data_IF_398069054765
#
_entry.id   IF_398069054765
#
_cell.length_a   1.000
_cell.length_b   1.000
_cell.length_c   1.000
_cell.angle_alpha   90.00
_cell.angle_beta   90.00
_cell.angle_gamma   90.00
#
_symmetry.space_group_name_H-M   'P 1'
#
loop_
_entity.id
_entity.type
_entity.pdbx_description
1 polymer ?
#
# COMPACT_ATOMS: atom_id res chain seq x y z
N UNK A 1 6.66 16.84 9.65
CA UNK A 1 5.58 17.16 8.55
C UNK A 1 4.34 15.66 8.38
N UNK A 2 3.64 15.68 8.20
CA UNK A 2 2.61 14.41 7.90
C UNK A 2 2.89 14.19 6.74
N UNK A 3 3.37 13.33 6.15
CA UNK A 3 3.39 12.27 5.11
C UNK A 3 2.00 12.76 3.73
N UNK A 4 0.67 12.29 4.30
CA UNK A 4 0.11 12.43 3.74
C UNK A 4 -1.07 13.11 3.60
N UNK A 5 -0.75 14.28 4.56
CA UNK A 5 -1.19 15.41 4.40
C UNK A 5 -0.61 16.27 3.63
N UNK A 6 0.63 16.32 3.18
CA UNK A 6 1.35 16.87 2.09
C UNK A 6 1.09 16.80 0.78
N UNK A 7 0.80 15.30 1.11
CA UNK A 7 0.10 14.30 -0.67
C UNK A 7 -1.16 14.90 -0.95
N UNK A 8 -1.53 15.00 0.10
CA UNK A 8 -3.34 15.32 -0.12
C UNK A 8 -3.42 16.89 -0.85
N UNK A 9 -2.55 17.94 -0.12
CA UNK A 9 -2.54 19.06 -0.90
C UNK A 9 -2.11 18.66 -2.61
N UNK A 10 -0.26 18.18 -2.50
CA UNK A 10 -0.05 18.05 -3.84
C UNK A 10 -0.66 17.17 -4.93
N UNK A 11 -1.63 16.18 -4.70
CA UNK A 11 -2.65 15.76 -5.20
C UNK A 11 -4.13 16.46 -5.48
N UNK A 12 -4.46 17.29 -5.00
CA UNK A 12 -5.51 18.05 -5.66
C UNK A 12 -4.63 19.33 -6.44
N UNK A 13 -3.28 19.84 -6.22
CA UNK A 13 -2.09 20.53 -6.99
C UNK A 13 -2.45 19.78 -8.31
N UNK A 14 -2.02 18.40 -8.25
CA UNK A 14 -1.68 17.73 -9.96
C UNK A 14 -2.76 17.40 -10.40
N UNK A 15 -4.00 17.15 -9.74
CA UNK A 15 -5.28 16.97 -10.27
C UNK A 15 -5.60 18.46 -10.90
N UNK A 16 -5.49 19.17 -10.68
CA UNK A 16 -5.91 20.59 -11.18
C UNK A 16 -4.64 21.30 -12.31
N UNK A 17 -3.48 20.77 -12.22
CA UNK A 17 -2.70 20.83 -12.83
C UNK A 17 -1.92 19.75 -13.92
N UNK A 18 -3.49 19.02 -14.14
CA UNK A 18 -2.75 17.75 -15.09
C UNK A 18 -2.21 17.66 -16.15
N UNK A 19 -1.75 19.04 -16.82
CA UNK A 19 -1.31 19.01 -18.19
C UNK A 19 0.38 19.17 -18.07
N UNK A 20 0.69 19.57 -16.89
CA UNK A 20 2.43 19.50 -16.55
C UNK A 20 2.56 17.87 -16.24
N UNK A 21 1.95 17.18 -16.59
CA UNK A 21 2.63 16.16 -15.35
C UNK A 21 3.10 15.03 -16.46
N UNK A 22 4.86 14.79 -16.25
CA UNK A 22 5.51 14.37 -16.88
C UNK A 22 5.65 12.55 -16.93
N UNK A 23 6.26 12.23 -18.32
CA UNK A 23 6.08 10.22 -18.10
C UNK A 23 7.28 10.15 -16.80
N UNK A 24 7.61 10.91 -16.24
CA UNK A 24 8.38 10.34 -15.19
C UNK A 24 7.52 10.86 -13.82
N UNK A 25 6.79 11.37 -13.56
CA UNK A 25 5.84 11.66 -12.73
C UNK A 25 5.09 10.60 -12.82
N UNK A 26 4.12 10.45 -13.99
CA UNK A 26 3.24 9.39 -14.07
C UNK A 26 3.83 7.68 -13.95
N UNK A 27 5.36 7.51 -14.08
CA UNK A 27 5.94 6.31 -13.49
C UNK A 27 5.78 6.31 -12.23
N UNK A 28 5.98 7.09 -10.98
CA UNK A 28 6.07 7.50 -9.97
C UNK A 28 4.37 6.98 -9.43
N UNK A 29 3.81 7.62 -9.80
CA UNK A 29 2.18 7.04 -9.56
C UNK A 29 1.33 5.31 -10.26
N UNK A 30 2.43 4.91 -11.08
CA UNK A 30 2.29 3.55 -11.80
C UNK A 30 2.58 2.69 -10.58
N UNK A 31 3.73 2.95 -10.25
CA UNK A 31 5.16 2.49 -9.33
C UNK A 31 3.50 2.46 -7.92
N UNK A 32 3.05 3.40 -7.78
CA UNK A 32 2.48 3.41 -6.44
C UNK A 32 1.16 2.74 -6.11
N UNK A 33 0.26 2.66 -7.73
CA UNK A 33 -0.60 1.94 -7.72
C UNK A 33 -0.28 0.26 -7.85
N UNK A 34 0.94 -0.27 -8.39
CA UNK A 34 1.30 -1.80 -7.99
C UNK A 34 1.92 -1.95 -6.53
N UNK A 35 2.46 -1.17 -5.94
CA UNK A 35 2.90 -0.87 -4.37
C UNK A 35 1.30 -1.11 -3.85
N UNK A 36 0.33 -0.19 -3.97
CA UNK A 36 -0.72 -0.54 -3.13
C UNK A 36 -1.85 -2.21 -3.60
N UNK A 37 -1.75 -2.79 -4.65
CA UNK A 37 -2.23 -4.18 -5.11
C UNK A 37 -1.16 -5.34 -4.46
N UNK A 38 -0.26 -4.62 -4.44
CA UNK A 38 0.72 -6.00 -3.73
C UNK A 38 0.62 -5.69 -1.79
N UNK A 39 0.53 -4.48 -1.48
CA UNK A 39 0.23 -4.05 -0.07
C UNK A 39 -1.23 -4.78 0.37
N UNK A 40 -2.49 -4.79 -1.01
CA UNK A 40 -3.74 -5.37 -0.15
C UNK A 40 -3.56 -7.00 -0.36
N UNK A 41 -2.52 -7.27 -1.42
CA UNK A 41 -2.45 -8.92 -1.37
C UNK A 41 -1.79 -9.52 -0.13
N UNK A 42 -0.53 -8.63 0.61
CA UNK A 42 -0.08 -8.82 1.39
C UNK A 42 -0.58 -8.73 2.74
N UNK A 43 -1.54 -7.74 2.75
CA UNK A 43 -2.64 -7.67 4.03
C UNK A 43 -4.08 -9.05 3.98
N UNK A 44 -4.40 -9.37 2.95
CA UNK A 44 -5.13 -10.79 2.68
C UNK A 44 -4.44 -12.02 3.04
N UNK A 45 -3.14 -12.31 2.68
CA UNK A 45 -2.62 -13.07 2.87
C UNK A 45 -2.04 -13.03 4.72
N UNK A 46 -1.96 -12.01 5.02
CA UNK A 46 -1.77 -12.13 6.85
C UNK A 46 -3.25 -12.23 7.39
N UNK A 47 -4.18 -11.80 6.61
CA UNK A 47 -5.84 -12.09 7.37
C UNK A 47 -6.05 -13.86 7.09
N UNK A 48 -6.04 -14.09 5.98
CA UNK A 48 -5.83 -15.91 5.47
C UNK A 48 -5.16 -16.70 6.56
N UNK A 49 -4.13 -16.03 7.09
CA UNK A 49 -2.90 -17.30 7.27
C UNK A 49 -3.50 -17.23 9.03
N UNK A 50 -3.96 -15.20 9.66
CA UNK A 50 -4.60 -15.67 10.97
C UNK A 50 -5.69 -16.36 10.91
N UNK A 51 -6.43 -16.22 10.19
CA UNK A 51 -7.78 -16.80 10.29
C UNK A 51 -7.75 -18.59 10.51
N UNK A 52 -6.66 -19.01 9.18
CA UNK A 52 -6.48 -20.37 9.26
C UNK A 52 -5.92 -20.97 10.54
N UNK A 53 -4.96 -19.82 11.77
CA UNK A 53 -4.20 -20.29 12.84
C UNK A 53 -5.54 -20.23 13.47
N UNK A 54 -6.41 -19.13 13.51
CA UNK A 54 -7.41 -19.57 14.87
C UNK A 54 -8.31 -20.03 14.55
N UNK A 55 -8.52 -20.63 13.45
CA UNK A 55 -9.95 -21.56 13.09
C UNK A 55 -9.86 -22.97 14.26
N UNK A 56 -11.11 -23.53 14.85
CA UNK A 56 -11.01 -24.35 15.29
C UNK A 56 -10.43 -25.80 14.76
N UNK A 57 -10.10 -26.54 15.37
CA UNK A 57 -10.00 -28.07 14.41
C UNK A 57 -10.87 -28.51 13.79
N UNK A 58 -11.66 -28.60 13.93
CA UNK A 58 -13.02 -29.27 13.37
C UNK A 58 -13.71 -28.68 12.08
N UNK A 59 -13.08 -27.07 12.44
CA UNK A 59 -13.41 -25.83 10.52
C UNK A 59 -12.00 -26.40 9.61
N UNK A 60 -11.56 -26.53 10.26
CA UNK A 60 -9.93 -27.53 9.62
C UNK A 60 -10.13 -28.28 8.64
N UNK A 61 -10.73 -29.29 9.88
CA UNK A 61 -11.02 -31.04 9.07
C UNK A 61 -12.17 -30.75 8.48
N UNK A 62 -13.43 -29.84 8.28
CA UNK A 62 -14.76 -29.58 7.55
C UNK A 62 -13.58 -28.97 5.94
N UNK A 63 -12.77 -28.20 6.00
CA UNK A 63 -12.23 -27.88 4.55
C UNK A 63 -11.54 -28.16 3.92
N UNK A 64 -10.44 -28.86 5.18
CA UNK A 64 -9.25 -29.85 4.02
C UNK A 64 -9.30 -31.11 4.92
N UNK A 65 -10.14 -31.82 5.24
CA UNK A 65 -10.32 -33.42 5.77
C UNK A 65 -11.22 -33.86 4.93
N UNK A 66 -11.00 -35.32 4.53
CA UNK A 66 -12.02 -36.33 3.72
C UNK A 66 -13.16 -35.92 3.97
N UNK A 67 -14.22 -36.45 3.38
CA UNK A 67 -14.23 -36.67 2.06
C UNK A 67 -13.71 -34.77 1.00
N UNK A 68 -13.38 -34.92 0.10
CA UNK A 68 -12.99 -33.80 -0.29
C UNK A 68 -13.71 -33.61 -1.25
N UNK A 69 -14.55 -32.38 -1.77
CA UNK A 69 -15.13 -32.02 -3.10
C UNK A 69 -14.39 -32.37 -4.54
N UNK A 70 -12.92 -31.90 -4.12
CA UNK A 70 -12.12 -32.41 -5.37
C UNK A 70 -11.08 -33.09 -5.18
N UNK A 71 -11.43 -34.17 -5.41
CA UNK A 71 -10.03 -35.84 -4.83
C UNK A 71 -9.14 -35.92 -6.34
N UNK A 72 -8.30 -34.77 -6.90
CA UNK A 72 -7.17 -35.08 -7.63
C UNK A 72 -6.25 -35.09 -7.29
N UNK A 73 -5.17 -36.63 -6.86
CA UNK A 73 -3.78 -36.33 -6.71
C UNK A 73 -3.16 -35.34 -5.60
N UNK A 74 -2.67 -34.36 -6.28
CA UNK A 74 -1.07 -33.47 -5.86
C UNK A 74 -2.39 -32.66 -4.83
N UNK A 75 -3.65 -32.41 -4.93
CA UNK A 75 -4.62 -31.50 -4.26
C UNK A 75 -4.68 -32.03 -2.63
N UNK A 76 -5.29 -33.61 -2.77
CA UNK A 76 -5.46 -34.27 -1.48
C UNK A 76 -4.50 -34.00 -0.38
N UNK A 77 -3.13 -34.38 -1.24
CA UNK A 77 -1.66 -34.34 -0.25
C UNK A 77 -1.71 -33.29 0.22
N UNK A 78 -2.23 -32.31 -0.49
CA UNK A 78 -1.43 -30.70 -0.01
C UNK A 78 -2.69 -30.29 1.03
N UNK A 79 -3.67 -30.62 1.12
CA UNK A 79 -4.89 -30.83 1.98
C UNK A 79 -4.51 -31.43 3.23
N UNK A 80 -4.14 -32.43 2.74
CA UNK A 80 -4.06 -33.45 4.05
C UNK A 80 -2.96 -32.67 4.92
N UNK A 81 -1.86 -32.44 4.67
CA UNK A 81 -0.72 -31.58 5.06
C UNK A 81 -0.95 -30.46 5.60
N UNK A 82 -1.96 -29.31 5.73
CA UNK A 82 -2.32 -28.80 6.35
C UNK A 82 -2.90 -28.85 6.98
N UNK A 83 -4.48 -29.59 7.04
CA UNK A 83 -4.82 -30.34 8.09
C UNK A 83 -4.59 -30.96 8.91
N UNK A 84 -3.23 -31.51 9.18
CA UNK A 84 -1.97 -31.79 9.90
C UNK A 84 -1.41 -31.12 10.57
N UNK A 85 -0.54 -30.26 9.63
CA UNK A 85 0.04 -29.24 10.19
C UNK A 85 -0.76 -28.38 10.92
N UNK A 86 -1.91 -28.04 11.04
CA UNK A 86 -2.76 -27.12 11.46
C UNK A 86 -3.36 -27.93 13.19
N UNK A 87 -3.41 -28.80 12.79
CA UNK A 87 -4.34 -29.60 13.64
C UNK A 87 -3.35 -30.55 14.62
N UNK A 88 -1.99 -30.38 14.59
CA UNK A 88 -1.09 -31.25 15.44
C UNK A 88 -0.48 -30.62 16.93
N UNK A 89 -0.91 -29.65 17.17
CA UNK A 89 -0.92 -29.40 18.86
C UNK A 89 -2.21 -27.75 18.70
N UNK A 90 -2.34 -27.86 20.14
CA UNK A 90 -3.23 -26.71 20.58
C UNK A 90 -2.32 -25.69 20.10
N UNK A 91 -4.02 -24.95 20.00
CA UNK A 91 -4.01 -23.62 19.21
C UNK A 91 -4.79 -22.40 19.79
N UNK A 92 -4.43 -21.62 20.25
CA UNK A 92 -5.51 -20.37 20.25
C UNK A 92 -6.13 -20.15 19.43
N UNK A 93 -7.74 -20.86 19.67
CA UNK A 93 -8.80 -20.41 18.95
C UNK A 93 -10.01 -19.18 19.55
N UNK A 94 -9.98 -18.18 19.46
CA UNK A 94 -10.25 -17.25 19.93
C UNK A 94 -12.16 -17.18 19.51
N UNK A 95 -12.95 -16.47 19.50
CA UNK A 95 -14.72 -16.71 19.18
C UNK A 95 -14.67 -15.40 19.23
N UNK A 96 -15.88 -14.71 18.40
CA UNK A 96 -16.45 -13.72 18.97
C UNK A 96 -15.38 -12.43 18.51
N UNK A 97 -15.63 -11.63 19.33
CA UNK A 97 -14.47 -9.85 19.24
C UNK A 97 -13.26 -10.56 19.92
N UNK A 98 -12.73 -11.59 20.25
CA UNK A 98 -11.27 -12.06 20.47
C UNK A 98 -10.90 -12.11 19.35
N UNK A 99 -11.49 -12.62 18.67
CA UNK A 99 -10.77 -12.67 16.81
C UNK A 99 -10.72 -11.54 15.91
N UNK A 100 -11.89 -11.00 15.94
CA UNK A 100 -11.85 -9.84 15.31
C UNK A 100 -10.08 -8.82 15.87
N UNK A 101 -10.19 -8.93 17.13
CA UNK A 101 -8.78 -8.92 18.02
C UNK A 101 -7.55 -9.10 17.42
N UNK A 102 -7.53 -10.58 17.36
CA UNK A 102 -6.42 -11.17 16.44
C UNK A 102 -6.10 -11.37 15.49
N UNK A 103 -7.01 -11.30 14.68
CA UNK A 103 -6.99 -10.91 13.30
C UNK A 103 -6.80 -9.84 12.28
N UNK A 104 -8.34 -9.16 13.34
CA UNK A 104 -8.31 -8.02 12.06
C UNK A 104 -6.80 -7.24 12.57
N UNK A 105 -6.41 -6.28 14.06
CA UNK A 105 -5.81 -5.73 14.20
C UNK A 105 -5.03 -5.92 13.66
N UNK A 106 -3.63 -6.97 13.35
CA UNK A 106 -2.83 -7.41 12.42
C UNK A 106 -2.94 -7.06 11.03
N UNK A 107 -3.86 -7.46 10.59
CA UNK A 107 -4.25 -7.18 9.59
C UNK A 107 -4.37 -5.94 9.13
N UNK A 108 -5.14 -4.94 9.81
CA UNK A 108 -4.93 -3.41 9.56
C UNK A 108 -3.66 -2.98 9.42
N UNK A 109 -2.72 -3.20 10.92
CA UNK A 109 -1.39 -2.63 11.20
C UNK A 109 -0.92 -3.16 10.31
N UNK A 110 -0.33 -4.02 9.35
CA UNK A 110 -0.07 -4.30 8.28
C UNK A 110 -0.08 -3.38 7.05
N UNK A 111 -1.64 -3.08 6.78
CA UNK A 111 -1.86 -2.21 5.63
C UNK A 111 -1.75 -1.18 5.63
N UNK A 112 -2.22 -0.21 6.91
CA UNK A 112 -1.69 0.62 7.19
C UNK A 112 0.15 0.87 7.17
N UNK A 113 0.53 0.60 8.07
CA UNK A 113 2.51 0.90 8.25
C UNK A 113 2.90 0.63 6.12
N UNK A 114 2.12 -0.25 5.58
CA UNK A 114 2.74 -0.31 3.94
C UNK A 114 2.39 0.55 3.32
N UNK A 115 1.23 0.79 3.89
CA UNK A 115 0.62 2.06 2.79
C UNK A 115 1.19 3.17 3.03
N UNK A 116 1.68 3.84 4.46
CA UNK A 116 2.78 4.69 5.01
C UNK A 116 4.02 5.02 4.33
N UNK A 117 4.29 4.08 4.79
CA UNK A 117 5.57 3.93 3.83
C UNK A 117 5.95 3.93 2.48
N UNK A 118 4.74 3.61 1.99
CA UNK A 118 4.61 3.83 0.36
C UNK A 118 4.43 5.31 0.05
N UNK A 119 3.60 5.90 0.48
CA UNK A 119 3.03 7.50 0.64
C UNK A 119 4.74 8.13 0.66
N UNK A 120 5.31 7.56 1.72
CA UNK A 120 6.85 8.41 2.00
C UNK A 120 7.70 8.28 1.14
N UNK A 121 7.67 7.07 0.51
CA UNK A 121 8.66 6.63 -0.58
C UNK A 121 7.69 7.72 -1.71
N UNK A 122 6.75 7.62 -1.76
CA UNK A 122 6.20 8.48 -3.45
C UNK A 122 6.82 9.78 -2.97
N UNK A 123 6.54 10.64 -1.87
CA UNK A 123 6.47 11.86 -1.48
C UNK A 123 8.52 12.31 -1.58
N UNK A 124 9.33 11.23 -0.83
CA UNK A 124 10.87 11.17 -2.09
C UNK A 124 11.15 11.22 -2.73
N UNK A 125 10.19 10.22 -3.63
CA UNK A 125 10.50 10.02 -5.16
C UNK A 125 10.21 11.35 -6.06
N UNK A 126 9.04 12.11 -5.95
CA UNK A 126 8.49 13.69 -5.98
C UNK A 126 9.56 14.55 -5.61
N UNK A 127 10.02 14.97 -4.40
CA UNK A 127 11.32 15.66 -4.01
C UNK A 127 12.45 15.99 -4.71
N UNK A 128 12.49 14.90 -4.93
CA UNK A 128 14.02 14.15 -5.88
C UNK A 128 13.74 14.76 -7.23
N UNK A 129 12.58 14.80 -7.86
CA UNK A 129 12.58 15.11 -9.42
C UNK A 129 12.04 16.38 -9.54
N UNK A 130 13.38 16.82 -10.85
CA UNK A 130 13.28 18.04 -11.41
C UNK A 130 11.99 18.45 -12.31
N UNK A 131 10.90 18.59 -11.77
CA UNK A 131 9.43 18.37 -12.57
C UNK A 131 8.72 19.63 -11.75
N UNK A 132 7.33 20.32 -12.37
CA UNK A 132 6.84 21.25 -11.81
C UNK A 132 6.12 20.25 -10.17
N UNK A 133 5.93 19.18 -10.34
CA UNK A 133 5.34 18.86 -9.48
C UNK A 133 6.35 18.47 -8.29
N UNK A 134 7.68 18.15 -8.96
CA UNK A 134 8.80 17.64 -7.86
C UNK A 134 9.16 19.46 -6.92
N UNK A 135 8.99 20.30 -8.01
CA UNK A 135 9.53 22.03 -7.19
C UNK A 135 7.88 22.10 -6.25
N UNK A 136 7.06 21.70 -6.59
CA UNK A 136 5.95 22.27 -5.71
C UNK A 136 5.94 20.96 -4.47
N UNK A 137 6.39 20.00 -4.45
CA UNK A 137 6.79 19.00 -3.38
C UNK A 137 7.63 19.36 -2.59
N UNK A 138 8.78 20.29 -3.32
CA UNK A 138 10.21 20.52 -2.38
C UNK A 138 9.17 21.58 -1.63
N UNK A 139 8.61 22.57 -2.22
CA UNK A 139 8.75 24.04 -1.43
C UNK A 139 7.37 23.35 -0.32
N UNK A 140 6.14 22.81 -0.34
CA UNK A 140 5.44 22.23 0.43
C UNK A 140 6.38 21.65 1.53
N UNK A 141 6.72 20.74 1.72
CA UNK A 141 8.23 20.35 2.24
C UNK A 141 8.96 21.51 3.26
N UNK A 142 9.08 22.40 2.50
CA UNK A 142 10.11 23.30 3.38
C UNK A 142 9.42 24.58 3.60
N UNK A 143 8.09 25.17 3.13
CA UNK A 143 7.98 25.62 3.57
C UNK A 143 6.10 25.83 4.52
N UNK A 144 5.97 24.46 4.25
CA UNK A 144 4.63 24.29 5.02
C UNK A 144 3.50 25.22 4.89
N UNK A 145 3.46 26.16 3.68
CA UNK A 145 2.45 27.17 3.53
C UNK A 145 1.79 26.41 2.24
N UNK A 146 0.36 25.84 1.92
CA UNK A 146 -0.06 26.10 0.66
C UNK A 146 -0.21 27.23 0.13
N UNK A 147 0.55 27.77 -1.22
CA UNK A 147 0.60 28.84 -1.90
C UNK A 147 -0.01 28.27 -3.35
N UNK A 148 -1.52 28.56 -3.86
CA UNK A 148 -1.47 27.95 -4.96
C UNK A 148 -0.74 28.80 -6.09
N UNK A 149 0.28 28.48 -6.10
CA UNK A 149 1.21 28.91 -7.75
C UNK A 149 0.86 28.58 -8.72
N UNK A 150 0.70 29.65 -9.65
CA UNK A 150 -0.31 29.28 -11.53
C UNK A 150 1.70 28.76 -11.63
N UNK A 151 1.16 27.59 -12.57
CA UNK A 151 2.41 26.97 -13.10
C UNK A 151 3.52 28.07 -14.08
N UNK A 152 2.63 28.73 -14.28
CA UNK A 152 3.51 29.79 -15.14
C UNK A 152 4.48 30.50 -14.50
N UNK A 153 4.31 30.55 -12.78
CA UNK A 153 5.81 31.41 -11.69
C UNK A 153 7.18 30.20 -12.01
N UNK A 154 6.73 29.16 -12.35
CA UNK A 154 8.18 28.28 -12.30
C UNK A 154 8.95 28.61 -13.14
N UNK A 155 8.87 29.25 -14.00
CA UNK A 155 9.86 29.56 -15.32
C UNK A 155 10.26 30.73 -14.26
N UNK A 156 9.60 31.55 -13.76
CA UNK A 156 9.75 33.08 -12.90
C UNK A 156 10.90 32.74 -11.51
N UNK A 157 10.49 31.74 -10.95
CA UNK A 157 11.28 31.31 -9.87
C UNK A 157 12.64 30.37 -9.86
N UNK A 158 13.09 29.80 -11.33
CA UNK A 158 13.81 29.16 -11.72
C UNK A 158 15.43 30.10 -11.89
N UNK A 159 16.59 29.93 -11.49
CA UNK A 159 17.81 30.55 -11.81
C UNK A 159 17.92 30.64 -13.39
N UNK A 160 18.45 31.59 -13.76
CA UNK A 160 18.31 32.27 -15.24
C UNK A 160 19.00 31.02 -16.39
N UNK A 161 19.96 30.05 -15.73
CA UNK A 161 20.31 29.04 -16.35
C UNK A 161 19.28 27.89 -16.80
N UNK A 162 18.68 27.66 -15.73
CA UNK A 162 17.67 26.34 -15.85
C UNK A 162 16.18 26.91 -16.96
N UNK A 163 15.71 28.09 -17.16
CA UNK A 163 14.89 28.43 -17.28
C UNK A 163 14.79 27.89 -19.01
N UNK A 164 15.98 28.07 -19.90
CA UNK A 164 16.40 27.09 -21.26
C UNK A 164 15.97 25.89 -21.06
N UNK A 165 15.54 25.05 -20.38
CA UNK A 165 15.70 23.65 -20.44
C UNK A 165 13.75 23.57 -20.55
N UNK A 166 13.11 24.64 -20.18
CA UNK A 166 11.74 24.45 -20.12
C UNK A 166 11.00 25.12 -21.22
N UNK A 167 11.66 25.53 -22.30
CA UNK A 167 11.10 26.33 -23.54
C UNK A 167 10.36 25.53 -24.10
#
# INVERSE_FOLDING_TARGET
MKVELTLQHLDEWMLRWRKFQTESDWRIETNRQWWRQANIMTAAAVMGSLVMYTAGAATIRRQFGPPHFFDIGVDAKIKESICDAMTSRWRYTPQGYGRLMVVGVPTFFVFAVSEHIQERRRLRAYVKQNTVFGEQARRLVQNGKIEEYLAVDIKASLPEKQRQLYA
#
